data_IF_574693944856
#
_entry.id   IF_574693944856
#
_cell.length_a   1.000
_cell.length_b   1.000
_cell.length_c   1.000
_cell.angle_alpha   90.00
_cell.angle_beta   90.00
_cell.angle_gamma   90.00
#
_symmetry.space_group_name_H-M   'P 1'
#
loop_
_entity.id
_entity.type
_entity.pdbx_description
1 polymer ?
#
# COMPACT_ATOMS: atom_id res chain seq x y z
N UNK A 1 -10.70 -50.43 31.12
CA UNK A 1 -9.83 -49.76 30.57
C UNK A 1 -10.25 -48.61 29.38
N UNK A 2 -10.91 -49.01 28.10
CA UNK A 2 -11.21 -48.74 27.01
C UNK A 2 -12.36 -47.60 27.05
N UNK A 3 -13.29 -47.63 27.78
CA UNK A 3 -14.18 -46.63 28.14
C UNK A 3 -13.82 -45.65 28.77
N UNK A 4 -12.98 -45.68 29.89
CA UNK A 4 -12.56 -44.04 30.13
C UNK A 4 -11.92 -43.11 29.10
N UNK A 5 -11.22 -44.31 28.56
CA UNK A 5 -10.21 -43.25 27.13
C UNK A 5 -11.05 -42.13 26.18
N UNK A 6 -12.30 -43.48 25.70
CA UNK A 6 -12.91 -42.50 24.53
C UNK A 6 -14.11 -41.40 26.00
N UNK A 7 -14.35 -41.58 26.78
CA UNK A 7 -15.17 -40.60 28.19
C UNK A 7 -14.18 -39.47 27.70
N UNK A 8 -12.91 -39.52 28.20
CA UNK A 8 -12.29 -38.86 28.34
C UNK A 8 -12.21 -37.87 26.73
N UNK A 9 -11.34 -38.77 25.49
CA UNK A 9 -11.47 -37.76 24.66
C UNK A 9 -12.75 -36.98 24.04
N UNK A 10 -14.03 -37.97 24.21
CA UNK A 10 -14.95 -36.93 23.92
C UNK A 10 -15.55 -35.46 25.10
N UNK A 11 -15.06 -35.43 26.50
CA UNK A 11 -15.39 -34.33 27.05
C UNK A 11 -13.83 -33.06 26.47
N UNK A 12 -12.88 -34.08 26.41
CA UNK A 12 -11.86 -32.63 25.83
C UNK A 12 -11.89 -32.36 24.01
N UNK A 13 -12.44 -32.87 23.22
CA UNK A 13 -13.42 -31.95 22.24
C UNK A 13 -14.37 -31.04 22.14
N UNK A 14 -15.45 -31.77 23.43
CA UNK A 14 -16.37 -30.67 23.95
C UNK A 14 -15.64 -29.55 24.18
N UNK A 15 -15.01 -29.28 25.20
CA UNK A 15 -13.86 -27.87 25.66
C UNK A 15 -13.69 -27.60 24.83
N UNK A 16 -12.67 -27.91 23.60
CA UNK A 16 -12.41 -26.88 22.25
C UNK A 16 -13.10 -26.42 21.61
N UNK A 17 -14.60 -26.92 21.38
CA UNK A 17 -15.93 -26.86 21.05
C UNK A 17 -16.43 -25.62 21.84
N UNK A 18 -16.32 -25.51 23.31
CA UNK A 18 -16.92 -24.28 23.68
C UNK A 18 -15.49 -23.43 24.15
N UNK A 19 -14.46 -23.49 23.52
CA UNK A 19 -13.06 -21.93 23.54
C UNK A 19 -12.82 -21.18 22.68
N UNK A 20 -14.06 -21.33 21.35
CA UNK A 20 -14.01 -20.35 20.49
C UNK A 20 -14.76 -19.17 20.62
N UNK A 21 -15.75 -19.02 21.82
CA UNK A 21 -16.13 -17.46 21.61
C UNK A 21 -14.69 -16.73 22.05
N UNK A 22 -14.35 -15.55 20.98
CA UNK A 22 -13.69 -14.34 21.83
C UNK A 22 -14.33 -13.84 22.45
N UNK A 23 -14.44 -13.79 23.40
CA UNK A 23 -14.91 -12.91 24.22
C UNK A 23 -14.94 -11.51 24.75
N UNK A 24 -15.39 -10.56 23.47
CA UNK A 24 -14.68 -9.18 23.44
C UNK A 24 -15.31 -9.07 25.26
N UNK A 25 -14.73 -8.51 25.87
CA UNK A 25 -14.64 -7.82 27.44
C UNK A 25 -14.49 -6.62 27.09
N UNK A 26 -15.40 -5.79 27.07
CA UNK A 26 -15.21 -4.26 26.48
C UNK A 26 -14.92 -4.03 28.15
N UNK A 27 -14.13 -3.34 28.11
CA UNK A 27 -13.54 -2.67 29.56
C UNK A 27 -14.74 -1.88 30.16
N UNK A 28 -14.95 -1.87 31.23
CA UNK A 28 -16.26 -1.71 32.19
C UNK A 28 -15.30 -0.30 32.25
N UNK A 29 -15.74 0.50 31.47
CA UNK A 29 -15.36 2.38 31.87
C UNK A 29 -16.52 2.88 32.91
N UNK A 30 -16.27 3.19 33.74
CA UNK A 30 -17.22 4.07 34.81
C UNK A 30 -18.11 5.43 34.02
N UNK A 31 -18.78 5.19 33.19
CA UNK A 31 -19.49 6.74 32.58
C UNK A 31 -20.36 7.37 33.41
N UNK A 32 -20.25 6.94 34.86
CA UNK A 32 -20.98 7.97 35.72
C UNK A 32 -20.24 9.04 36.96
N UNK A 33 -18.98 8.74 36.53
CA UNK A 33 -18.33 9.45 37.39
C UNK A 33 -17.52 10.49 36.88
N UNK A 34 -17.34 10.98 35.52
CA UNK A 34 -16.22 11.68 35.02
C UNK A 34 -17.01 11.77 33.71
N UNK A 35 -17.02 12.87 32.84
CA UNK A 35 -17.83 13.56 31.49
C UNK A 35 -16.74 12.47 30.40
N UNK A 36 -17.63 11.93 30.01
CA UNK A 36 -16.60 10.44 28.92
C UNK A 36 -17.13 11.32 27.67
N UNK A 37 -16.37 11.67 26.46
CA UNK A 37 -15.97 11.65 25.27
C UNK A 37 -16.34 10.76 24.41
N UNK A 38 -16.60 10.86 23.12
CA UNK A 38 -16.85 10.45 22.14
C UNK A 38 -15.56 10.00 21.24
N UNK A 39 -15.58 8.71 20.59
CA UNK A 39 -14.24 8.33 20.05
C UNK A 39 -14.83 7.52 18.44
N UNK A 40 -14.09 7.72 17.30
CA UNK A 40 -14.09 6.86 15.95
C UNK A 40 -13.36 5.43 15.68
N UNK A 41 -13.89 4.56 16.48
CA UNK A 41 -13.02 3.23 16.11
C UNK A 41 -13.24 2.68 15.12
N UNK A 42 -11.73 2.41 14.63
CA UNK A 42 -11.65 2.04 13.11
C UNK A 42 -11.97 0.27 13.52
N UNK A 43 -13.05 -0.12 12.59
CA UNK A 43 -13.28 -1.34 12.45
C UNK A 43 -12.17 -2.35 11.00
N UNK A 44 -12.50 -1.54 10.01
CA UNK A 44 -11.88 -2.02 9.30
C UNK A 44 -11.59 -1.12 8.12
N UNK A 45 -10.21 -1.28 7.00
CA UNK A 45 -9.85 -0.56 6.36
C UNK A 45 -9.95 -1.33 4.92
N UNK A 46 -11.32 -0.73 4.25
CA UNK A 46 -11.05 -1.84 3.09
C UNK A 46 -10.50 -1.25 1.87
N UNK A 47 -10.17 -0.29 1.69
CA UNK A 47 -9.19 0.70 0.96
C UNK A 47 -8.39 1.70 1.47
N UNK A 48 -6.96 1.29 0.89
CA UNK A 48 -6.23 2.22 2.10
C UNK A 48 -5.01 3.08 1.01
N UNK A 49 -5.27 2.81 0.02
CA UNK A 49 -4.27 3.72 -0.97
C UNK A 49 -4.74 3.88 -2.46
N UNK A 50 -4.48 4.93 -2.88
CA UNK A 50 -4.69 5.31 -4.73
C UNK A 50 -3.85 4.63 -5.78
N UNK A 51 -4.33 4.13 -6.53
CA UNK A 51 -3.44 3.26 -7.92
C UNK A 51 -3.76 4.58 -8.71
N UNK A 52 -2.48 5.04 -9.02
CA UNK A 52 -2.03 5.75 -10.07
C UNK A 52 -2.51 5.57 -10.98
N UNK A 53 -2.15 4.54 -11.84
CA UNK A 53 -2.84 3.95 -12.81
C UNK A 53 -4.24 3.38 -13.10
N UNK A 54 -5.12 3.79 -12.28
CA UNK A 54 -6.60 3.67 -11.80
C UNK A 54 -7.19 5.02 -10.67
N UNK A 55 -6.52 5.64 -10.66
CA UNK A 55 -7.41 6.92 -9.70
C UNK A 55 -8.62 6.64 -9.99
N UNK A 56 -9.27 7.01 -11.44
CA UNK A 56 -10.77 7.30 -11.50
C UNK A 56 -11.45 5.99 -10.62
N UNK A 57 -11.03 4.53 -10.34
CA UNK A 57 -11.82 3.59 -9.83
C UNK A 57 -11.01 3.30 -8.09
N UNK A 58 -10.13 4.05 -7.99
CA UNK A 58 -9.52 4.19 -6.54
C UNK A 58 -10.70 4.48 -5.39
N UNK A 59 -10.27 4.11 -4.39
CA UNK A 59 -11.47 4.91 -3.49
C UNK A 59 -10.72 4.70 -2.23
N UNK A 60 -11.14 5.77 -1.12
CA UNK A 60 -10.70 5.53 0.30
C UNK A 60 -12.16 5.03 1.28
N UNK A 61 -12.10 3.78 2.03
CA UNK A 61 -13.15 3.57 2.56
C UNK A 61 -12.84 2.96 3.67
N UNK A 62 -13.37 3.17 4.94
CA UNK A 62 -13.59 3.12 6.05
C UNK A 62 -14.96 2.15 6.75
N UNK A 63 -14.75 1.12 7.88
CA UNK A 63 -15.88 0.68 8.27
C UNK A 63 -15.62 1.72 9.66
N UNK A 64 -16.16 2.60 10.35
CA UNK A 64 -16.08 3.33 11.94
C UNK A 64 -17.27 2.98 12.47
N UNK A 65 -16.81 2.83 13.99
CA UNK A 65 -17.80 2.84 15.14
C UNK A 65 -17.61 3.88 15.98
N UNK A 66 -18.72 4.29 16.28
CA UNK A 66 -18.99 5.48 17.40
C UNK A 66 -19.27 4.96 18.41
N UNK A 67 -18.31 5.28 19.33
CA UNK A 67 -18.53 4.70 21.05
C UNK A 67 -18.42 6.09 21.83
N UNK A 68 -19.70 6.10 22.26
CA UNK A 68 -20.09 7.22 23.35
C UNK A 68 -20.42 6.38 24.67
N UNK A 69 -21.37 7.52 25.63
CA UNK A 69 -21.78 6.58 27.02
C UNK A 69 -23.14 6.25 26.37
N UNK A 70 -23.57 6.41 25.42
CA UNK A 70 -25.09 6.39 25.01
C UNK A 70 -25.13 5.14 23.74
N UNK A 71 -24.22 4.63 22.77
CA UNK A 71 -24.01 3.80 22.53
C UNK A 71 -23.76 4.14 21.29
N UNK A 72 -23.20 4.97 20.58
CA UNK A 72 -22.97 6.26 19.44
C UNK A 72 -24.22 6.71 19.01
N UNK A 73 -25.30 7.32 20.19
CA UNK A 73 -26.32 8.21 20.20
C UNK A 73 -25.94 9.35 20.90
N UNK A 74 -24.85 9.77 20.76
CA UNK A 74 -24.43 11.32 20.97
C UNK A 74 -23.75 11.80 19.80
N UNK A 75 -23.57 11.32 18.90
CA UNK A 75 -23.02 11.64 17.22
C UNK A 75 -23.91 12.36 17.30
N UNK A 76 -23.43 13.88 16.44
CA UNK A 76 -23.96 14.76 15.73
C UNK A 76 -24.14 14.31 13.79
N UNK A 77 -23.10 14.81 14.10
CA UNK A 77 -21.52 14.42 12.95
C UNK A 77 -20.63 14.43 12.64
N UNK A 78 -20.07 13.47 11.70
CA UNK A 78 -18.98 13.07 11.33
C UNK A 78 -18.28 14.09 9.81
N UNK A 79 -17.65 14.67 10.09
CA UNK A 79 -16.95 15.53 8.80
C UNK A 79 -15.81 15.12 8.67
N UNK A 80 -15.35 14.31 7.46
CA UNK A 80 -14.44 13.56 6.43
C UNK A 80 -14.05 14.93 5.64
N UNK A 81 -12.48 15.38 5.98
CA UNK A 81 -11.44 16.45 5.94
C UNK A 81 -10.96 15.84 5.09
N UNK A 82 -9.90 16.17 4.31
CA UNK A 82 -8.85 16.01 3.48
C UNK A 82 -8.11 16.86 2.94
N UNK A 83 -6.53 16.86 2.63
CA UNK A 83 -5.52 17.75 1.91
C UNK A 83 -4.59 17.02 1.66
N UNK A 84 -3.97 17.31 0.32
CA UNK A 84 -2.96 16.77 -0.10
C UNK A 84 -1.77 17.08 0.13
N UNK A 85 -0.43 16.29 0.27
CA UNK A 85 0.90 16.30 0.86
C UNK A 85 1.94 15.25 -0.05
N UNK A 86 2.46 16.46 -0.82
CA UNK A 86 3.83 15.84 -1.60
C UNK A 86 5.20 16.21 -1.13
N UNK A 87 6.09 15.57 -0.84
CA UNK A 87 7.57 15.50 -1.02
C UNK A 87 8.35 16.09 -1.94
N UNK A 88 8.49 17.01 -2.42
CA UNK A 88 9.54 17.47 -3.29
C UNK A 88 11.09 17.68 -2.81
N UNK A 89 11.38 17.17 -3.78
CA UNK A 89 13.45 16.40 -3.28
C UNK A 89 13.80 18.29 -3.60
N UNK A 90 14.54 17.79 -2.90
CA UNK A 90 15.49 19.35 -2.23
C UNK A 90 14.78 20.60 -1.64
N UNK A 91 13.30 20.23 -1.43
CA UNK A 91 12.33 21.53 -0.58
C UNK A 91 12.08 20.90 0.69
N UNK A 92 11.18 19.43 0.37
CA UNK A 92 10.74 19.06 1.69
C UNK A 92 8.85 18.95 1.61
N UNK A 93 8.39 18.67 2.45
CA UNK A 93 6.52 18.52 2.05
C UNK A 93 5.84 19.80 1.86
N UNK A 94 5.29 19.75 0.72
CA UNK A 94 4.34 20.78 0.46
C UNK A 94 2.88 20.16 0.97
N UNK A 95 1.64 21.07 0.72
CA UNK A 95 0.63 20.39 1.02
C UNK A 95 -0.32 21.79 0.32
N UNK A 96 -1.46 21.00 0.15
CA UNK A 96 -2.41 21.72 -0.58
C UNK A 96 -3.46 21.15 -0.67
N UNK A 97 -4.62 22.05 -0.06
CA UNK A 97 -4.14 23.65 0.50
C UNK A 97 -3.68 23.21 2.01
N UNK A 98 -3.02 24.13 2.28
CA UNK A 98 -2.16 23.82 3.66
C UNK A 98 -3.12 23.67 4.71
N UNK A 99 -4.15 24.17 5.12
CA UNK A 99 -5.12 23.62 5.89
C UNK A 99 -6.42 22.48 5.39
N UNK A 100 -6.35 21.08 6.18
CA UNK A 100 -7.63 20.47 5.15
C UNK A 100 -8.99 20.61 5.52
N UNK A 101 -9.36 20.20 3.68
CA UNK A 101 -10.91 21.09 3.44
C UNK A 101 -11.72 19.84 4.03
N UNK A 102 -13.41 20.02 4.19
CA UNK A 102 -14.49 19.55 4.04
C UNK A 102 -14.62 18.60 2.72
N UNK A 103 -14.50 17.05 2.72
CA UNK A 103 -14.94 16.47 1.43
C UNK A 103 -16.37 16.06 1.76
N UNK A 104 -16.79 15.62 2.80
CA UNK A 104 -18.14 14.89 3.15
C UNK A 104 -18.48 15.17 4.84
N UNK A 105 -19.84 15.18 5.03
CA UNK A 105 -20.30 15.10 6.39
C UNK A 105 -20.94 13.45 6.52
N UNK A 106 -20.88 12.82 7.39
CA UNK A 106 -21.77 11.53 7.71
C UNK A 106 -22.56 12.32 9.07
N UNK A 107 -24.27 11.97 9.17
CA UNK A 107 -24.78 12.68 9.71
C UNK A 107 -24.91 11.52 10.52
N UNK A 108 -25.60 11.46 11.86
CA UNK A 108 -26.33 10.76 13.16
C UNK A 108 -26.93 9.62 12.43
N UNK A 109 -27.77 9.74 11.05
CA UNK A 109 -28.48 8.83 10.24
C UNK A 109 -27.64 7.84 9.54
N UNK A 110 -26.74 7.72 9.23
CA UNK A 110 -25.87 6.84 8.94
C UNK A 110 -24.97 6.14 9.49
N UNK A 111 -25.30 6.23 10.89
CA UNK A 111 -24.91 5.22 12.13
C UNK A 111 -25.90 4.41 12.14
N UNK A 112 -25.77 3.39 11.89
CA UNK A 112 -26.79 1.91 12.37
C UNK A 112 -26.32 0.51 13.25
N UNK A 113 -27.17 0.47 14.22
CA UNK A 113 -26.71 -0.97 15.14
C UNK A 113 -26.15 -2.24 14.57
N UNK A 114 -25.77 -2.73 14.49
CA UNK A 114 -24.71 -4.29 14.64
C UNK A 114 -24.78 -5.16 15.10
N UNK A 115 -24.46 -6.40 14.81
CA UNK A 115 -24.53 -7.29 15.18
C UNK A 115 -23.41 -8.02 16.23
N UNK A 116 -22.04 -7.37 16.39
CA UNK A 116 -20.79 -7.28 17.00
C UNK A 116 -20.63 -6.84 18.21
N UNK A 117 -20.67 -5.73 18.23
CA UNK A 117 -21.06 -4.76 19.38
C UNK A 117 -22.49 -3.92 19.46
N UNK A 118 -22.12 -3.14 20.76
CA UNK A 118 -23.80 -2.42 21.44
C UNK A 118 -23.07 -1.15 20.79
N UNK A 119 -22.38 -0.46 20.19
CA UNK A 119 -22.34 0.62 19.44
C UNK A 119 -22.91 0.88 18.14
N UNK A 120 -23.04 2.05 17.75
CA UNK A 120 -23.34 2.14 16.11
C UNK A 120 -22.07 2.54 15.40
N UNK A 121 -22.56 1.85 14.16
CA UNK A 121 -21.39 1.69 12.93
C UNK A 121 -21.84 2.37 11.73
N UNK A 122 -20.86 2.97 11.08
CA UNK A 122 -21.22 3.48 9.56
C UNK A 122 -20.01 2.79 9.08
N UNK A 123 -20.33 3.05 7.38
CA UNK A 123 -19.30 2.79 6.38
C UNK A 123 -19.44 3.88 5.52
N UNK A 124 -18.28 4.47 4.95
CA UNK A 124 -18.16 5.11 3.55
C UNK A 124 -17.19 4.97 2.72
N UNK A 125 -17.63 5.47 1.83
CA UNK A 125 -15.94 5.59 0.54
C UNK A 125 -16.33 6.52 -0.08
N UNK A 126 -14.74 7.08 0.10
CA UNK A 126 -14.74 8.58 -0.91
C UNK A 126 -14.05 8.21 -2.52
N UNK A 127 -14.33 8.44 -3.31
CA UNK A 127 -13.69 8.50 -4.62
C UNK A 127 -12.41 9.37 -4.65
N UNK A 128 -11.53 8.84 -5.54
CA UNK A 128 -9.58 9.34 -5.59
C UNK A 128 -10.18 10.77 -6.03
N UNK A 129 -11.19 10.50 -7.45
CA UNK A 129 -12.04 11.97 -7.80
C UNK A 129 -12.98 12.96 -6.39
N UNK A 130 -13.46 12.49 -6.02
CA UNK A 130 -13.87 13.57 -4.61
C UNK A 130 -12.88 14.14 -4.56
N UNK A 131 -11.80 12.96 -3.46
CA UNK A 131 -10.94 13.76 -3.09
C UNK A 131 -9.92 14.62 -3.61
N UNK A 132 -9.63 14.26 -4.72
CA UNK A 132 -8.87 15.44 -5.66
C UNK A 132 -9.51 16.53 -5.73
N UNK A 133 -10.66 16.28 -6.29
CA UNK A 133 -11.64 17.71 -6.85
C UNK A 133 -11.22 18.38 -5.71
N UNK A 134 -12.02 18.13 -4.55
CA UNK A 134 -11.63 18.57 -2.87
C UNK A 134 -10.62 19.87 -2.60
N UNK A 135 -9.00 18.93 -2.39
CA UNK A 135 -8.11 20.05 -2.56
C UNK A 135 -8.08 20.35 -3.89
N UNK A 136 -8.76 20.82 -4.92
CA UNK A 136 -8.63 21.68 -5.66
C UNK A 136 -7.44 21.31 -7.38
N UNK A 137 -7.15 19.71 -7.24
CA UNK A 137 -6.09 19.74 -7.79
C UNK A 137 -7.30 18.43 -9.22
N UNK A 138 -6.61 18.11 -10.38
CA UNK A 138 -7.29 17.32 -10.96
C UNK A 138 -5.78 16.30 -11.09
N UNK A 139 -6.71 15.17 -11.61
CA UNK A 139 -5.80 13.37 -11.65
C UNK A 139 -4.28 14.01 -12.72
N UNK A 140 -3.95 14.63 -13.71
CA UNK A 140 -2.98 15.01 -14.05
C UNK A 140 -2.01 15.78 -12.95
N UNK A 141 -2.54 16.51 -12.21
CA UNK A 141 -1.29 16.70 -10.85
C UNK A 141 -1.12 15.81 -10.14
N UNK A 142 -1.59 14.49 -10.18
CA UNK A 142 -1.40 13.19 -9.05
C UNK A 142 -0.29 12.44 -9.54
N UNK A 143 0.62 12.48 -8.29
CA UNK A 143 2.42 12.13 -9.01
C UNK A 143 2.20 10.29 -7.67
N UNK A 144 3.27 9.72 -8.08
CA UNK A 144 3.77 8.06 -7.29
C UNK A 144 4.05 8.75 -6.53
N UNK A 145 3.67 8.63 -4.86
CA UNK A 145 4.69 8.81 -3.34
C UNK A 145 3.64 10.15 -2.86
N UNK A 146 3.07 10.57 -3.96
CA UNK A 146 1.71 11.84 -2.79
C UNK A 146 0.87 11.06 -1.98
N UNK A 147 0.04 12.32 -1.24
CA UNK A 147 -0.59 11.47 -0.09
C UNK A 147 -1.47 12.19 0.31
N UNK A 148 -2.93 11.48 -0.03
CA UNK A 148 -4.11 12.31 0.72
C UNK A 148 -4.47 12.10 1.86
N UNK A 149 -4.18 12.60 2.94
CA UNK A 149 -4.39 13.04 4.45
C UNK A 149 -5.66 13.52 4.80
N UNK A 150 -6.48 12.21 5.40
CA UNK A 150 -7.95 12.54 5.24
C UNK A 150 -7.39 12.76 7.24
N UNK A 151 -8.66 13.64 7.66
CA UNK A 151 -8.85 13.99 9.32
C UNK A 151 -10.31 13.86 9.52
N UNK A 152 -11.11 12.98 10.13
CA UNK A 152 -12.15 12.71 11.00
C UNK A 152 -12.21 13.53 11.63
N UNK A 153 -13.59 14.61 12.07
CA UNK A 153 -13.57 15.46 13.10
C UNK A 153 -15.35 14.85 13.49
N UNK A 154 -15.35 13.66 14.77
CA UNK A 154 -16.64 13.75 14.99
C UNK A 154 -17.19 14.91 16.38
N UNK A 155 -18.28 15.13 15.77
CA UNK A 155 -19.18 16.35 16.59
C UNK A 155 -20.19 15.68 17.03
N UNK A 156 -20.31 16.00 18.80
CA UNK A 156 -21.84 15.41 19.16
C UNK A 156 -22.69 16.71 19.55
N UNK A 157 -23.78 16.24 20.26
CA UNK A 157 -25.27 16.92 20.12
C UNK A 157 -24.77 18.12 21.57
N UNK A 158 -23.85 17.76 22.05
CA UNK A 158 -23.71 18.50 23.47
C UNK A 158 -22.66 19.77 22.89
N UNK A 159 -21.87 19.79 21.68
CA UNK A 159 -21.45 20.84 20.78
C UNK A 159 -19.96 20.28 21.27
N UNK A 160 -19.45 19.48 21.10
CA UNK A 160 -17.97 19.02 21.53
C UNK A 160 -17.41 18.36 20.43
N UNK A 161 -16.68 18.70 19.99
CA UNK A 161 -15.94 18.18 18.72
C UNK A 161 -14.42 16.96 19.30
N UNK A 162 -14.13 16.31 18.45
CA UNK A 162 -13.33 15.48 18.68
C UNK A 162 -11.87 14.97 17.46
N UNK A 163 -10.70 14.99 17.63
CA UNK A 163 -10.18 15.01 16.04
C UNK A 163 -8.54 14.58 16.80
N UNK A 164 -7.94 14.78 15.72
CA UNK A 164 -6.01 14.64 16.08
C UNK A 164 -6.17 15.91 16.92
N UNK A 165 -6.25 16.59 16.99
CA UNK A 165 -6.27 17.74 17.88
C UNK A 165 -5.87 17.48 19.61
N UNK A 166 -6.89 16.53 19.77
CA UNK A 166 -7.75 16.63 20.99
C UNK A 166 -7.72 15.03 21.78
N UNK A 167 -7.02 14.08 21.12
CA UNK A 167 -6.65 12.47 20.92
C UNK A 167 -5.04 12.24 21.52
N UNK A 168 -5.47 11.33 22.48
CA UNK A 168 -3.95 10.61 23.39
C UNK A 168 -3.70 9.63 22.62
N UNK A 169 -2.27 9.08 22.59
CA UNK A 169 -2.10 8.24 22.05
C UNK A 169 -2.46 7.03 22.52
N UNK A 170 -3.02 6.32 23.70
CA UNK A 170 -4.02 5.43 23.65
C UNK A 170 -5.02 5.66 23.40
N UNK A 171 -5.86 6.77 23.06
CA UNK A 171 -7.43 6.62 22.25
C UNK A 171 -6.67 6.63 20.49
N UNK A 172 -5.61 6.77 20.16
CA UNK A 172 -5.46 6.28 19.03
C UNK A 172 -4.70 5.64 18.68
N UNK A 173 -4.56 4.79 19.16
CA UNK A 173 -2.97 3.65 18.58
C UNK A 173 -3.03 2.60 19.35
N UNK A 174 -4.08 2.10 20.57
CA UNK A 174 -4.35 1.22 21.39
C UNK A 174 -5.24 0.34 20.79
N UNK A 175 -5.04 -0.76 20.35
CA UNK A 175 -6.09 -2.11 19.57
C UNK A 175 -7.19 -2.22 20.34
N UNK A 176 -7.72 -1.31 21.48
CA UNK A 176 -9.08 -1.45 22.12
C UNK A 176 -9.58 -0.42 21.10
N UNK A 177 -9.05 1.48 21.21
CA UNK A 177 -9.59 1.98 20.89
C UNK A 177 -9.71 2.25 18.99
N UNK A 178 -8.25 2.24 18.89
CA UNK A 178 -8.05 2.47 17.27
C UNK A 178 -8.37 3.73 16.89
N UNK A 179 -8.92 4.73 17.13
CA UNK A 179 -9.24 5.79 16.91
C UNK A 179 -8.10 6.90 16.36
N UNK A 180 -7.53 6.61 15.13
CA UNK A 180 -6.32 7.84 14.96
C UNK A 180 -6.95 9.34 14.74
N UNK A 181 -8.05 9.49 14.19
CA UNK A 181 -8.73 10.63 13.23
C UNK A 181 -7.92 11.13 12.20
N UNK A 182 -6.74 10.20 11.77
CA UNK A 182 -5.90 10.49 10.86
C UNK A 182 -5.67 9.34 10.03
N UNK A 183 -5.73 9.16 8.25
CA UNK A 183 -5.76 8.60 7.77
C UNK A 183 -4.97 8.93 6.62
N UNK A 184 -3.93 8.32 6.28
CA UNK A 184 -3.19 8.77 5.29
C UNK A 184 -2.81 7.63 4.21
N UNK A 185 -3.93 8.22 3.09
CA UNK A 185 -4.21 7.22 1.67
C UNK A 185 -2.93 7.83 0.85
N UNK A 186 -2.01 6.64 0.75
CA UNK A 186 -0.60 7.27 -0.59
C UNK A 186 -1.64 6.80 -1.79
N UNK A 187 -1.01 7.47 -3.07
CA UNK A 187 -0.93 7.22 -4.24
C UNK A 187 0.26 6.40 -4.66
N UNK A 188 0.37 5.12 -5.10
CA UNK A 188 1.03 4.01 -5.43
C UNK A 188 1.14 3.60 -6.79
N UNK A 189 2.17 3.09 -6.95
CA UNK A 189 2.17 2.94 -8.37
C UNK A 189 2.07 1.23 -8.31
N UNK A 190 1.49 0.56 -8.68
CA UNK A 190 1.55 -1.05 -8.12
C UNK A 190 2.27 -1.87 -9.46
N UNK A 191 3.34 -2.54 -9.41
CA UNK A 191 4.31 -3.19 -10.51
C UNK A 191 4.34 -4.75 -10.41
N UNK A 192 3.86 -5.48 -11.67
CA UNK A 192 3.64 -6.86 -11.51
C UNK A 192 4.71 -7.40 -12.85
N UNK A 193 6.41 -7.06 -13.07
CA UNK A 193 6.92 -7.50 -14.23
C UNK A 193 7.91 -8.62 -13.88
N UNK A 194 7.51 -9.15 -12.74
CA UNK A 194 7.80 -10.60 -11.97
C UNK A 194 7.45 -11.51 -13.11
N UNK A 195 8.65 -12.45 -13.77
CA UNK A 195 8.49 -13.52 -14.62
C UNK A 195 10.03 -14.40 -15.22
N UNK A 196 9.94 -15.01 -16.18
CA UNK A 196 11.04 -15.03 -16.37
C UNK A 196 10.65 -15.12 -18.31
N UNK A 197 11.85 -14.30 -19.00
CA UNK A 197 11.25 -13.47 -19.92
C UNK A 197 12.65 -13.93 -21.24
N UNK A 198 12.30 -14.17 -22.71
CA UNK A 198 13.25 -14.28 -23.51
C UNK A 198 13.71 -12.95 -23.83
N UNK A 199 14.52 -12.81 -24.54
CA UNK A 199 15.63 -11.61 -24.59
C UNK A 199 16.54 -12.11 -25.67
N UNK A 200 16.98 -10.94 -26.62
CA UNK A 200 17.61 -10.78 -27.85
C UNK A 200 18.59 -9.93 -27.76
N UNK A 201 20.14 -10.30 -26.92
CA UNK A 201 21.07 -9.42 -26.92
C UNK A 201 21.95 -9.56 -28.41
N UNK A 202 21.43 -7.67 -28.54
CA UNK A 202 21.76 -7.12 -29.82
C UNK A 202 23.15 -6.43 -30.22
N UNK A 203 23.50 -6.21 -28.89
CA UNK A 203 24.86 -5.18 -28.82
C UNK A 203 25.42 -5.97 -27.07
N UNK A 204 26.76 -5.99 -27.69
CA UNK A 204 27.58 -6.14 -25.93
C UNK A 204 29.34 -5.90 -26.28
N UNK A 205 29.76 -5.47 -25.19
CA UNK A 205 30.88 -4.69 -25.36
C UNK A 205 32.07 -5.79 -25.92
N UNK A 206 31.71 -7.45 -26.14
CA UNK A 206 32.58 -8.06 -26.79
C UNK A 206 32.04 -8.46 -28.32
N UNK A 207 31.60 -8.07 -28.84
CA UNK A 207 30.85 -8.03 -30.27
C UNK A 207 29.84 -9.33 -30.56
N UNK A 208 29.43 -9.51 -29.42
CA UNK A 208 28.90 -11.19 -29.82
C UNK A 208 27.31 -11.20 -30.00
N UNK A 209 26.41 -11.47 -29.88
CA UNK A 209 24.56 -11.18 -30.03
C UNK A 209 24.64 -12.80 -29.73
N UNK A 210 23.08 -12.99 -29.06
CA UNK A 210 22.96 -13.94 -28.93
C UNK A 210 21.44 -13.41 -28.33
N UNK A 211 20.67 -15.20 -27.97
CA UNK A 211 19.38 -14.95 -27.42
C UNK A 211 19.14 -16.03 -25.99
N UNK A 212 18.54 -15.45 -25.13
CA UNK A 212 18.48 -16.04 -23.84
C UNK A 212 17.48 -16.07 -23.18
N UNK A 213 17.36 -16.76 -21.96
CA UNK A 213 16.35 -16.35 -20.58
C UNK A 213 16.68 -15.52 -19.40
N UNK A 214 15.63 -14.72 -19.42
CA UNK A 214 16.03 -13.48 -18.17
C UNK A 214 14.96 -13.41 -16.94
N UNK A 215 15.40 -14.00 -15.89
CA UNK A 215 14.32 -14.07 -14.58
C UNK A 215 14.54 -12.97 -14.13
N UNK A 216 12.93 -12.45 -14.15
CA UNK A 216 13.12 -11.28 -12.75
C UNK A 216 11.93 -11.60 -12.03
N UNK A 217 12.92 -11.65 -10.60
CA UNK A 217 12.47 -12.47 -9.12
C UNK A 217 11.92 -11.01 -8.45
N UNK A 218 10.76 -10.54 -8.04
CA UNK A 218 10.21 -9.86 -6.81
C UNK A 218 11.28 -9.65 -5.55
N UNK A 219 11.39 -8.60 -5.45
CA UNK A 219 11.86 -8.59 -3.67
C UNK A 219 11.14 -8.40 -2.98
N UNK A 220 10.65 -9.38 -2.04
CA UNK A 220 9.45 -9.46 -1.26
C UNK A 220 9.48 -8.10 -0.40
N UNK A 221 10.92 -7.79 0.13
CA UNK A 221 10.92 -6.37 1.17
C UNK A 221 11.23 -5.33 0.38
N UNK A 222 10.66 -4.80 -0.89
CA UNK A 222 10.68 -3.68 -1.78
C UNK A 222 10.01 -4.20 -3.05
N UNK A 223 8.79 -3.81 -2.93
CA UNK A 223 8.12 -3.71 -3.84
C UNK A 223 8.47 -2.96 -5.06
N UNK A 224 8.01 -3.36 -6.39
CA UNK A 224 8.77 -2.73 -7.55
C UNK A 224 10.32 -3.08 -8.39
N UNK A 225 11.13 -3.75 -6.83
CA UNK A 225 12.27 -4.45 -7.34
C UNK A 225 12.25 -5.41 -7.69
N UNK A 226 12.87 -5.84 -8.64
CA UNK A 226 13.28 -7.23 -9.23
C UNK A 226 14.64 -7.81 -9.59
N UNK A 227 14.96 -8.89 -8.49
CA UNK A 227 16.26 -9.28 -8.51
C UNK A 227 16.47 -9.96 -9.94
N UNK A 228 17.75 -10.04 -10.78
CA UNK A 228 18.18 -10.05 -12.16
C UNK A 228 18.60 -11.82 -12.17
N UNK A 229 18.29 -12.83 -12.71
CA UNK A 229 19.38 -13.79 -13.04
C UNK A 229 20.81 -13.50 -13.41
N UNK A 230 20.85 -12.80 -14.45
CA UNK A 230 22.04 -12.31 -14.61
C UNK A 230 21.55 -10.61 -15.25
N UNK A 231 22.43 -9.73 -14.37
CA UNK A 231 22.57 -8.44 -14.64
C UNK A 231 23.31 -7.79 -16.54
N UNK A 232 23.67 -8.55 -16.60
CA UNK A 232 24.31 -8.69 -18.25
C UNK A 232 23.31 -9.30 -19.25
N UNK A 233 22.09 -10.36 -18.83
CA UNK A 233 21.54 -10.50 -19.68
C UNK A 233 22.68 -11.69 -20.27
N UNK A 234 23.35 -12.38 -19.51
CA UNK A 234 23.86 -13.68 -20.65
C UNK A 234 25.37 -13.13 -21.13
N UNK A 235 25.61 -11.73 -21.19
CA UNK A 235 26.81 -10.99 -21.79
C UNK A 235 27.87 -11.73 -21.43
N UNK A 236 27.77 -11.60 -19.86
CA UNK A 236 29.19 -12.40 -19.02
C UNK A 236 29.48 -13.90 -19.20
N UNK A 237 28.68 -14.79 -19.33
CA UNK A 237 28.95 -15.70 -19.89
C UNK A 237 29.48 -16.03 -21.66
N UNK A 238 28.63 -15.18 -22.13
CA UNK A 238 28.95 -14.97 -23.84
C UNK A 238 30.26 -14.76 -23.80
N UNK A 239 30.78 -13.64 -23.00
CA UNK A 239 32.08 -12.54 -23.29
C UNK A 239 33.09 -13.09 -22.39
N UNK A 240 33.36 -13.85 -21.58
CA UNK A 240 34.08 -13.91 -20.68
C UNK A 240 34.03 -15.91 -20.24
N UNK A 241 35.48 -16.02 -19.46
CA UNK A 241 35.26 -17.31 -19.35
C UNK A 241 34.88 -17.70 -17.81
N UNK A 242 33.94 -16.94 -18.02
CA UNK A 242 33.94 -16.68 -16.03
C UNK A 242 32.03 -16.73 -16.58
N UNK A 243 31.42 -17.06 -15.01
CA UNK A 243 29.91 -16.93 -14.80
C UNK A 243 29.70 -16.14 -14.06
N UNK A 244 28.11 -15.71 -14.44
CA UNK A 244 27.59 -14.60 -13.46
C UNK A 244 27.73 -14.70 -12.25
N UNK A 245 27.30 -16.09 -11.59
CA UNK A 245 27.70 -16.09 -10.65
C UNK A 245 27.06 -15.58 -9.36
N UNK A 246 27.46 -14.69 -8.58
CA UNK A 246 26.93 -14.10 -7.15
C UNK A 246 26.50 -12.40 -7.62
N UNK A 247 25.85 -11.67 -7.36
CA UNK A 247 25.38 -10.28 -7.56
C UNK A 247 23.74 -10.33 -7.30
N UNK A 248 23.68 -8.87 -6.46
CA UNK A 248 22.25 -8.63 -5.74
C UNK A 248 21.62 -7.71 -7.36
N UNK A 249 22.03 -7.27 -8.44
CA UNK A 249 21.75 -6.29 -9.19
C UNK A 249 20.04 -6.75 -10.30
N UNK A 250 19.48 -5.67 -10.10
CA UNK A 250 18.11 -5.08 -9.74
C UNK A 250 17.55 -4.42 -10.81
N UNK A 251 16.20 -4.80 -11.37
CA UNK A 251 15.61 -3.50 -12.56
C UNK A 251 14.36 -3.05 -11.09
N UNK A 252 14.76 -2.20 -11.16
CA UNK A 252 13.45 -1.29 -9.55
C UNK A 252 12.46 -0.51 -10.95
N UNK A 253 11.13 -0.22 -10.59
CA UNK A 253 9.77 0.50 -11.21
C UNK A 253 9.04 0.88 -10.41
N UNK A 254 9.75 2.68 -10.52
CA UNK A 254 8.77 2.99 -9.75
C UNK A 254 7.77 3.91 -11.04
N UNK A 255 6.55 3.69 -10.83
CA UNK A 255 5.82 4.63 -11.54
C UNK A 255 6.10 4.35 -12.92
N UNK A 256 6.42 2.89 -13.97
CA UNK A 256 6.56 2.70 -14.70
C UNK A 256 8.05 3.21 -15.41
N UNK A 257 9.15 4.20 -14.30
CA UNK A 257 9.86 4.39 -14.55
C UNK A 257 11.27 3.28 -14.22
N UNK A 258 11.97 2.48 -15.29
CA UNK A 258 12.75 1.75 -15.09
C UNK A 258 14.05 2.11 -14.58
N UNK A 259 14.81 0.87 -13.74
CA UNK A 259 16.20 2.02 -13.27
C UNK A 259 17.04 0.74 -12.64
N UNK A 260 18.30 0.29 -12.58
CA UNK A 260 19.07 -0.66 -12.86
C UNK A 260 19.66 -0.38 -11.51
N UNK A 261 20.24 -1.29 -10.52
CA UNK A 261 21.08 -1.02 -9.51
C UNK A 261 21.38 -2.44 -8.78
N UNK A 262 22.63 -2.43 -7.86
CA UNK A 262 22.92 -3.38 -7.54
C UNK A 262 24.58 -3.78 -7.88
N UNK A 263 24.91 -4.70 -7.27
CA UNK A 263 26.24 -5.26 -8.18
C UNK A 263 26.30 -6.48 -8.50
N UNK A 264 27.32 -6.94 -8.79
CA UNK A 264 28.63 -8.05 -9.15
C UNK A 264 28.81 -8.71 -8.54
N UNK A 265 29.94 -10.21 -8.28
CA UNK A 265 30.31 -10.13 -7.47
C UNK A 265 31.59 -9.81 -7.45
N UNK A 266 32.04 -8.89 -8.18
CA UNK A 266 33.14 -8.15 -8.27
C UNK A 266 32.90 -6.17 -7.32
N UNK A 267 32.08 -5.99 -7.66
CA UNK A 267 31.63 -5.01 -6.38
C UNK A 267 31.03 -3.75 -7.67
N UNK A 268 31.37 -4.27 -8.68
CA UNK A 268 30.85 -2.99 -10.09
C UNK A 268 29.34 -2.63 -10.18
N UNK A 269 28.64 -1.43 -9.72
CA UNK A 269 27.64 -1.05 -10.14
C UNK A 269 27.29 -0.94 -11.48
N UNK A 270 25.90 -1.21 -11.39
CA UNK A 270 25.23 -1.52 -12.58
C UNK A 270 23.57 -0.23 -12.95
N UNK A 271 23.48 0.49 -14.13
CA UNK A 271 22.59 1.26 -14.72
C UNK A 271 22.14 0.41 -15.83
N UNK A 272 21.03 1.28 -16.50
CA UNK A 272 20.76 1.12 -17.88
C UNK A 272 19.54 2.38 -18.21
N UNK A 273 18.98 2.23 -19.44
CA UNK A 273 18.20 3.27 -20.01
C UNK A 273 17.15 2.69 -20.37
N UNK A 274 15.93 2.98 -20.70
CA UNK A 274 14.89 2.47 -21.44
C UNK A 274 15.03 3.11 -22.82
N UNK A 275 15.38 2.16 -24.15
CA UNK A 275 15.96 2.46 -25.52
C UNK A 275 14.20 2.97 -26.02
N UNK A 276 13.51 2.01 -25.76
CA UNK A 276 12.17 1.74 -26.59
C UNK A 276 11.37 0.84 -25.69
N UNK A 277 9.86 1.22 -25.50
CA UNK A 277 9.19 -0.18 -24.64
C UNK A 277 7.75 -0.04 -25.23
N UNK A 278 7.28 -1.07 -26.28
CA UNK A 278 6.03 -1.36 -27.06
C UNK A 278 5.36 -2.69 -25.85
N UNK A 279 3.78 -2.64 -26.61
CA UNK A 279 3.59 -4.32 -25.76
C UNK A 279 3.94 -5.45 -25.71
N UNK A 280 4.62 -5.78 -26.51
CA UNK A 280 5.25 -6.92 -27.01
C UNK A 280 6.87 -7.17 -26.32
N UNK A 281 7.41 -6.14 -26.43
CA UNK A 281 9.00 -5.58 -26.79
C UNK A 281 9.76 -4.35 -25.75
N UNK A 282 10.30 -4.87 -25.16
CA UNK A 282 11.23 -3.54 -24.31
C UNK A 282 12.45 -3.50 -24.50
N UNK A 283 13.46 -2.62 -25.27
CA UNK A 283 14.40 -2.51 -25.47
C UNK A 283 15.22 -1.49 -24.26
N UNK A 284 16.25 -2.01 -23.38
CA UNK A 284 16.98 -1.59 -22.97
C UNK A 284 18.35 -1.42 -22.99
N UNK A 285 19.30 -0.62 -22.73
CA UNK A 285 20.42 -0.24 -22.66
C UNK A 285 21.64 -0.49 -21.13
N UNK A 286 22.25 -1.14 -20.94
CA UNK A 286 22.53 -1.60 -19.56
C UNK A 286 24.41 -1.34 -19.58
N UNK A 287 24.96 -0.61 -18.59
CA UNK A 287 26.50 -0.05 -18.54
C UNK A 287 26.84 -0.57 -16.72
N UNK A 288 27.91 -1.00 -16.94
CA UNK A 288 28.32 -1.03 -15.39
C UNK A 288 29.57 -0.30 -15.45
N UNK A 289 30.23 -0.18 -14.09
CA UNK A 289 30.99 0.54 -13.71
C UNK A 289 32.79 0.10 -14.32
N UNK A 290 32.77 -0.81 -14.91
CA UNK A 290 34.09 -1.32 -15.55
C UNK A 290 34.23 -0.90 -16.88
N UNK A 291 33.10 -0.52 -17.22
CA UNK A 291 32.57 -0.10 -18.49
C UNK A 291 32.48 -0.94 -20.19
N UNK A 292 31.55 -2.31 -18.94
CA UNK A 292 30.97 -2.99 -19.79
C UNK A 292 29.34 -2.95 -20.44
N UNK A 293 29.05 -3.21 -20.91
CA UNK A 293 27.64 -2.83 -21.61
C UNK A 293 27.14 -3.71 -22.83
N UNK A 294 25.53 -3.18 -22.86
CA UNK A 294 24.87 -3.84 -23.93
C UNK A 294 23.42 -3.27 -24.40
N UNK A 295 22.93 -3.60 -25.04
CA UNK A 295 21.31 -3.51 -25.90
C UNK A 295 20.78 -5.11 -25.67
N UNK A 296 20.02 -4.69 -25.10
CA UNK A 296 18.67 -6.13 -25.33
C UNK A 296 17.64 -5.66 -25.50
N UNK A 297 16.69 -6.90 -25.79
CA UNK A 297 15.16 -6.89 -26.04
C UNK A 297 14.78 -7.70 -25.70
N UNK A 298 13.75 -7.58 -24.76
CA UNK A 298 12.66 -8.23 -24.08
C UNK A 298 11.88 -8.08 -24.25
N UNK A 299 11.29 -9.71 -24.38
CA UNK A 299 9.78 -9.71 -25.01
C UNK A 299 8.68 -10.02 -23.79
N UNK A 300 7.71 -9.32 -24.09
CA UNK A 300 6.66 -9.81 -22.99
C UNK A 300 6.03 -10.87 -22.76
N UNK A 301 5.57 -11.27 -21.64
CA UNK A 301 5.07 -12.80 -21.57
C UNK A 301 3.62 -13.00 -22.24
N UNK A 302 3.24 -13.94 -22.76
CA UNK A 302 1.80 -14.44 -23.38
C UNK A 302 0.98 -13.53 -22.42
N UNK A 303 -0.16 -12.77 -22.68
CA UNK A 303 -1.13 -12.04 -22.00
C UNK A 303 -0.85 -11.44 -20.67
N UNK A 304 0.67 -10.75 -20.75
CA UNK A 304 1.03 -10.04 -20.02
C UNK A 304 1.98 -9.26 -20.87
N UNK A 305 1.23 -8.10 -21.31
CA UNK A 305 2.04 -7.04 -22.05
C UNK A 305 2.82 -5.62 -21.44
N UNK A 306 3.71 -5.53 -21.74
CA UNK A 306 4.22 -4.13 -21.15
C UNK A 306 3.63 -3.28 -20.88
N UNK A 307 3.55 -2.49 -19.62
CA UNK A 307 3.13 -1.35 -19.67
C UNK A 307 3.98 -0.59 -20.17
N UNK A 308 3.59 1.16 -20.38
CA UNK A 308 4.30 2.16 -20.51
C UNK A 308 4.90 2.61 -20.01
N UNK A 309 6.65 1.70 -20.12
CA UNK A 309 7.56 2.01 -19.30
C UNK A 309 8.37 3.22 -20.06
N UNK A 310 9.22 3.86 -19.12
CA UNK A 310 10.11 5.03 -19.22
C UNK A 310 11.40 4.87 -18.71
#
# INVERSE_FOLDING_TARGET
MRILKYSFGLLASALVLFSSCRDFVEPNVPYSEFDTGAYLRTIDRTSTTFNLFDLQSSNFALTLEAVDAEDGGTVETVEIRVRHRRLIPGVGLEYTPEDDVLVRTLEASDFAPNSESRFLRTSFEIPASEAVSAVGLSFDDIEGGDVFEFRLVLNDRFGRSFSTNNVTTNIAGAPFYASPFQYNVSVVCPSDLGGTYQFDATETFCGETFSGEITWTPVESSPGSYELSDGTFGAWDACYPDSWGSGDVRINDACNILTMTGTDKYGDSYSMTVVSSTPEELTLAWENTFGEFGTVVVYSNDGKPWPDLQ
#
